data_IF_254140027448
#
_entry.id   IF_254140027448
#
_cell.length_a   1.000
_cell.length_b   1.000
_cell.length_c   1.000
_cell.angle_alpha   90.00
_cell.angle_beta   90.00
_cell.angle_gamma   90.00
#
_symmetry.space_group_name_H-M   'P 1'
#
loop_
_entity.id
_entity.type
_entity.pdbx_description
1 polymer ?
#
# COMPACT_ATOMS: atom_id res chain seq x y z
N UNK A 1 58.42 -63.38 -6.78
CA UNK A 1 58.41 -62.39 -7.79
C UNK A 1 56.47 -61.98 -8.14
N UNK A 2 56.88 -61.00 -8.13
CA UNK A 2 55.44 -60.12 -7.88
C UNK A 2 54.71 -59.87 -8.81
N UNK A 3 53.04 -59.29 -9.47
CA UNK A 3 52.81 -58.28 -8.96
C UNK A 3 50.83 -58.42 -8.27
N UNK A 4 50.42 -57.42 -7.54
CA UNK A 4 50.12 -55.86 -7.16
C UNK A 4 49.26 -55.51 -6.27
N UNK A 5 50.28 -54.65 -5.47
CA UNK A 5 49.19 -54.46 -4.24
C UNK A 5 48.86 -52.94 -4.39
N UNK A 6 47.61 -52.69 -4.20
CA UNK A 6 46.81 -51.53 -3.99
C UNK A 6 47.28 -50.40 -3.22
N UNK A 7 48.07 -49.12 -3.45
CA UNK A 7 48.27 -48.46 -2.74
C UNK A 7 47.20 -47.40 -2.33
N UNK A 8 47.08 -47.73 -1.10
CA UNK A 8 46.53 -46.22 -0.29
C UNK A 8 47.26 -45.43 -0.36
N UNK A 9 46.36 -44.04 -0.51
CA UNK A 9 47.25 -42.62 -0.57
C UNK A 9 46.18 -41.79 0.47
N UNK A 10 46.44 -41.36 1.40
CA UNK A 10 45.87 -40.05 2.23
C UNK A 10 46.59 -39.15 1.64
N UNK A 11 45.55 -38.45 1.81
CA UNK A 11 45.99 -36.40 1.21
C UNK A 11 44.69 -35.80 1.83
N UNK A 12 44.50 -35.79 3.15
CA UNK A 12 45.05 -34.39 3.54
C UNK A 12 43.89 -33.13 3.53
N UNK A 13 43.50 -33.12 4.38
CA UNK A 13 42.58 -31.86 4.50
C UNK A 13 43.73 -30.49 4.98
N UNK A 14 43.58 -29.51 4.56
CA UNK A 14 44.82 -28.05 4.72
C UNK A 14 43.91 -27.79 5.85
N UNK A 15 45.22 -27.69 6.82
CA UNK A 15 45.37 -26.83 8.18
C UNK A 15 45.43 -25.62 7.95
N UNK A 16 44.60 -24.81 9.22
CA UNK A 16 44.10 -23.36 9.06
C UNK A 16 46.16 -22.84 9.68
N UNK A 17 46.47 -21.71 9.68
CA UNK A 17 47.56 -21.80 10.00
C UNK A 17 47.64 -21.01 11.36
N UNK A 18 47.79 -21.81 12.70
CA UNK A 18 48.12 -20.66 14.10
C UNK A 18 48.95 -20.34 13.99
N UNK A 19 49.77 -19.15 14.12
CA UNK A 19 51.18 -18.64 15.14
C UNK A 19 50.57 -17.30 14.48
N UNK A 20 50.81 -16.60 15.37
CA UNK A 20 51.49 -16.17 16.80
C UNK A 20 51.68 -14.50 17.09
N UNK A 21 51.16 -14.41 18.43
CA UNK A 21 51.05 -13.00 18.48
C UNK A 21 52.34 -12.08 18.76
N UNK A 22 52.84 -10.48 18.56
CA UNK A 22 53.62 -10.51 19.89
C UNK A 22 52.38 -8.92 20.50
N UNK A 23 52.53 -8.98 21.83
CA UNK A 23 52.33 -7.56 22.45
C UNK A 23 53.53 -6.48 22.38
N UNK A 24 52.80 -5.22 22.17
CA UNK A 24 53.26 -4.30 22.85
C UNK A 24 52.37 -3.00 22.37
N UNK A 25 52.47 -1.98 23.60
CA UNK A 25 51.28 -0.84 23.52
C UNK A 25 51.88 0.40 23.00
N UNK A 26 51.13 0.89 22.08
CA UNK A 26 51.16 2.17 22.50
C UNK A 26 49.64 3.13 22.91
N UNK A 27 49.43 3.72 23.50
CA UNK A 27 48.17 4.64 24.08
C UNK A 27 48.39 6.13 23.43
N UNK A 28 46.98 7.07 23.09
CA UNK A 28 46.45 7.99 23.40
C UNK A 28 45.26 8.30 23.46
N UNK A 29 44.98 8.37 24.46
CA UNK A 29 43.08 9.29 24.95
C UNK A 29 42.13 8.89 23.50
N UNK A 30 41.16 8.73 24.29
CA UNK A 30 39.68 10.01 23.59
C UNK A 30 38.99 9.23 25.10
N UNK A 31 39.20 9.78 26.49
CA UNK A 31 38.29 9.57 27.77
C UNK A 31 37.73 11.07 28.22
N UNK A 32 36.81 11.40 27.77
CA UNK A 32 36.03 12.66 27.99
C UNK A 32 34.46 12.71 28.36
N UNK A 33 34.29 12.84 29.39
CA UNK A 33 32.82 12.07 29.93
C UNK A 33 31.87 12.35 29.05
N UNK A 34 30.71 11.75 29.09
CA UNK A 34 28.71 12.20 29.21
C UNK A 34 28.71 11.71 30.59
N UNK A 35 28.67 12.81 31.48
CA UNK A 35 28.14 12.95 32.69
C UNK A 35 26.30 12.83 32.35
N UNK A 36 25.54 12.03 33.00
CA UNK A 36 24.04 11.87 33.10
C UNK A 36 23.81 12.69 33.81
N UNK A 37 23.25 13.77 33.70
CA UNK A 37 22.03 14.32 34.47
C UNK A 37 21.22 14.49 34.33
N UNK A 38 20.29 14.25 35.53
CA UNK A 38 18.61 14.07 34.98
C UNK A 38 17.88 15.77 35.23
N UNK A 39 17.56 15.67 33.95
CA UNK A 39 16.90 17.44 33.19
C UNK A 39 15.56 16.84 33.99
N UNK A 40 15.22 17.49 35.08
CA UNK A 40 13.94 17.95 35.45
C UNK A 40 13.26 18.83 34.47
N UNK A 41 12.41 18.30 33.94
CA UNK A 41 11.59 19.33 33.13
C UNK A 41 10.62 20.39 33.75
N UNK A 42 11.73 21.44 33.92
CA UNK A 42 10.33 22.88 33.96
C UNK A 42 9.35 23.34 33.19
N UNK A 43 7.91 23.61 33.49
CA UNK A 43 6.87 23.53 32.82
C UNK A 43 7.07 24.82 33.55
N UNK A 44 7.08 26.06 32.05
CA UNK A 44 6.63 27.27 31.77
C UNK A 44 5.30 27.14 32.12
N UNK A 45 4.64 27.70 33.31
CA UNK A 45 3.37 27.77 32.85
C UNK A 45 3.07 29.91 32.64
N UNK A 46 2.34 28.91 31.47
CA UNK A 46 0.89 30.04 30.71
C UNK A 46 0.33 30.69 31.56
N UNK A 47 0.67 32.33 31.28
CA UNK A 47 -0.63 32.89 32.20
C UNK A 47 -2.03 32.03 31.76
N UNK A 48 -2.96 32.14 32.89
CA UNK A 48 -4.43 31.58 33.04
C UNK A 48 -5.49 33.01 32.20
N UNK A 49 -6.23 32.52 31.15
CA UNK A 49 -7.11 33.86 31.05
C UNK A 49 -8.42 33.64 32.32
N UNK A 50 -8.94 34.82 32.01
CA UNK A 50 -9.91 34.59 33.48
C UNK A 50 -11.33 34.38 32.62
N UNK A 51 -11.90 33.73 32.70
CA UNK A 51 -13.37 33.93 32.46
C UNK A 51 -14.28 33.34 31.53
N UNK A 52 -15.01 32.20 31.49
CA UNK A 52 -15.71 31.77 30.40
C UNK A 52 -17.01 30.78 31.02
N UNK A 53 -18.00 30.78 31.10
CA UNK A 53 -19.15 29.73 32.17
C UNK A 53 -18.58 28.77 31.36
N UNK A 54 -18.52 27.62 32.70
CA UNK A 54 -18.46 26.39 32.28
C UNK A 54 -20.42 25.58 32.01
N UNK A 55 -19.77 25.44 30.83
CA UNK A 55 -20.86 24.51 30.48
C UNK A 55 -20.01 23.37 29.77
N UNK A 56 -19.08 22.68 30.66
CA UNK A 56 -18.55 21.34 30.73
C UNK A 56 -19.59 20.44 29.56
N UNK A 57 -19.66 20.23 29.07
CA UNK A 57 -20.27 18.85 27.88
C UNK A 57 -18.60 18.31 27.61
N UNK A 58 -18.76 16.98 28.75
CA UNK A 58 -18.04 16.17 28.77
C UNK A 58 -17.74 15.78 27.10
N UNK A 59 -16.86 15.68 26.20
CA UNK A 59 -16.43 15.40 25.12
C UNK A 59 -15.95 13.81 25.45
N UNK A 60 -16.60 12.95 24.53
CA UNK A 60 -16.78 11.52 24.79
C UNK A 60 -15.55 10.99 24.15
N UNK A 61 -14.27 11.55 24.81
CA UNK A 61 -12.84 10.96 23.64
C UNK A 61 -12.42 9.94 23.85
N UNK A 62 -13.60 8.82 24.35
CA UNK A 62 -13.31 7.60 24.36
C UNK A 62 -13.80 7.02 23.28
N UNK A 63 -15.14 7.64 22.58
CA UNK A 63 -16.05 6.93 21.29
C UNK A 63 -15.02 7.58 19.71
N UNK A 64 -14.79 6.83 19.21
CA UNK A 64 -13.96 6.51 17.75
C UNK A 64 -15.05 6.36 16.71
N UNK A 65 -15.78 6.90 16.03
CA UNK A 65 -15.96 6.47 14.67
C UNK A 65 -15.66 5.23 13.97
N UNK A 66 -15.98 3.61 14.26
CA UNK A 66 -15.71 2.84 13.18
C UNK A 66 -16.84 2.39 12.54
N UNK A 67 -16.01 2.23 10.90
CA UNK A 67 -16.52 1.93 9.87
C UNK A 67 -16.49 0.52 9.26
N UNK A 68 -17.13 -0.30 9.83
CA UNK A 68 -17.19 -2.03 9.88
C UNK A 68 -17.45 -2.34 8.09
N UNK A 69 -17.26 -3.80 7.97
CA UNK A 69 -16.87 -4.45 6.30
C UNK A 69 -18.61 -3.71 5.94
N UNK A 70 -19.89 -4.05 6.79
CA UNK A 70 -21.14 -3.86 6.27
C UNK A 70 -21.11 -2.76 6.16
N UNK A 71 -20.81 -1.67 6.60
CA UNK A 71 -20.95 0.42 6.57
C UNK A 71 -19.96 0.37 5.49
N UNK A 72 -19.02 -0.18 5.24
CA UNK A 72 -18.05 0.40 3.83
C UNK A 72 -18.89 -0.25 3.33
N UNK A 73 -19.44 -1.42 2.34
CA UNK A 73 -20.40 -1.75 1.46
C UNK A 73 -21.41 -0.57 1.49
N UNK A 74 -22.08 -0.50 2.17
CA UNK A 74 -23.07 0.25 2.09
C UNK A 74 -23.28 1.78 1.67
N UNK A 75 -21.82 2.63 2.30
CA UNK A 75 -20.92 3.80 2.04
C UNK A 75 -20.77 4.15 0.50
N UNK A 76 -20.36 3.28 -0.41
CA UNK A 76 -20.00 2.31 -1.60
C UNK A 76 -20.93 2.41 -2.69
N UNK A 77 -22.24 2.12 -1.96
CA UNK A 77 -23.34 1.79 -2.79
C UNK A 77 -24.06 2.73 -2.61
N UNK A 78 -24.22 3.19 -1.91
CA UNK A 78 -24.79 4.77 -1.18
C UNK A 78 -24.43 6.10 -1.96
N UNK A 79 -22.84 6.09 -2.30
CA UNK A 79 -22.12 7.00 -3.16
C UNK A 79 -22.44 6.90 -4.71
N UNK A 80 -22.21 5.47 -4.81
CA UNK A 80 -22.46 5.04 -6.22
C UNK A 80 -20.96 4.68 -6.17
N UNK A 81 -20.41 3.44 -6.61
CA UNK A 81 -19.18 3.34 -7.33
C UNK A 81 -18.28 4.07 -8.07
N UNK A 82 -18.94 4.52 -9.29
CA UNK A 82 -17.96 5.27 -10.08
C UNK A 82 -17.49 6.16 -9.42
N UNK A 83 -18.39 6.93 -8.76
CA UNK A 83 -18.23 8.76 -7.96
C UNK A 83 -17.40 8.41 -6.69
N UNK A 84 -17.57 7.19 -5.90
CA UNK A 84 -16.89 6.59 -5.29
C UNK A 84 -14.97 6.93 -5.32
N UNK A 85 -15.12 6.19 -6.84
CA UNK A 85 -13.53 5.87 -7.22
C UNK A 85 -13.12 7.63 -7.84
N UNK A 86 -14.23 8.40 -8.62
CA UNK A 86 -13.52 9.48 -9.11
C UNK A 86 -13.38 10.61 -7.73
N UNK A 87 -14.16 10.36 -6.83
CA UNK A 87 -14.22 11.13 -5.75
C UNK A 87 -13.09 11.57 -4.76
N UNK A 88 -12.61 9.73 -4.49
CA UNK A 88 -11.39 8.71 -3.83
C UNK A 88 -9.83 9.28 -4.80
N UNK A 89 -9.83 9.17 -5.93
CA UNK A 89 -9.03 9.71 -7.50
C UNK A 89 -8.55 11.21 -7.15
N UNK A 90 -9.57 11.91 -6.56
CA UNK A 90 -9.07 13.17 -6.37
C UNK A 90 -8.64 13.44 -5.27
N UNK A 91 -9.28 12.87 -3.96
CA UNK A 91 -8.66 13.09 -3.19
C UNK A 91 -6.74 12.62 -3.03
N UNK A 92 -6.71 11.69 -3.66
CA UNK A 92 -5.64 11.14 -4.13
C UNK A 92 -4.30 12.24 -4.62
N UNK A 93 -4.97 12.70 -5.42
CA UNK A 93 -3.88 13.57 -6.50
C UNK A 93 -3.84 15.01 -5.75
N UNK A 94 -5.11 15.13 -4.76
CA UNK A 94 -4.78 16.25 -4.16
C UNK A 94 -3.69 15.96 -2.65
N UNK A 95 -3.36 14.79 -2.82
CA UNK A 95 -2.12 14.46 -1.40
C UNK A 95 -1.22 14.50 -2.26
N UNK A 96 -1.15 13.86 -3.69
CA UNK A 96 0.28 13.66 -3.99
C UNK A 96 0.91 15.25 -4.42
N UNK A 97 -0.23 16.05 -5.12
CA UNK A 97 0.13 17.49 -5.11
C UNK A 97 1.03 18.17 -3.77
N UNK A 98 1.03 17.94 -2.55
CA UNK A 98 1.53 17.91 -1.38
C UNK A 98 2.46 17.34 -1.08
N UNK A 99 2.90 16.36 -1.65
CA UNK A 99 3.85 15.51 -1.48
C UNK A 99 4.97 15.44 -0.28
N UNK A 100 5.45 16.25 -0.81
CA UNK A 100 6.74 17.29 0.47
C UNK A 100 6.15 17.94 1.94
N UNK A 101 4.95 17.91 1.78
CA UNK A 101 3.88 17.79 3.09
C UNK A 101 4.41 16.74 4.13
N UNK A 102 4.26 15.71 3.65
CA UNK A 102 4.22 14.05 4.24
C UNK A 102 5.72 13.73 4.50
N UNK A 103 6.08 13.52 5.96
CA UNK A 103 6.56 12.44 6.44
C UNK A 103 6.44 11.13 6.08
N UNK A 104 7.19 10.66 5.30
CA UNK A 104 7.12 9.39 4.36
C UNK A 104 8.18 8.65 4.61
N UNK A 105 8.22 7.28 4.81
CA UNK A 105 8.86 5.91 5.44
C UNK A 105 8.49 4.89 4.52
N UNK A 106 9.06 4.00 4.08
CA UNK A 106 8.20 2.74 3.64
C UNK A 106 7.56 1.38 4.53
N UNK A 107 6.69 1.00 4.03
CA UNK A 107 6.22 0.06 4.69
C UNK A 107 7.27 -0.70 6.01
N UNK A 108 6.60 -0.70 6.62
CA UNK A 108 7.66 -1.83 8.03
C UNK A 108 6.64 -2.92 7.71
N UNK A 109 7.48 -4.27 7.61
CA UNK A 109 7.45 -5.39 6.94
C UNK A 109 7.57 -6.70 7.97
N UNK A 110 6.71 -7.28 8.39
CA UNK A 110 7.18 -8.61 9.15
C UNK A 110 6.69 -9.93 8.21
N UNK A 111 8.38 -10.53 7.55
CA UNK A 111 7.81 -11.30 6.70
C UNK A 111 8.01 -12.71 7.66
N UNK A 112 7.00 -13.97 7.07
CA UNK A 112 7.27 -15.32 7.12
C UNK A 112 7.15 -16.31 6.00
N UNK A 113 7.35 -17.47 6.85
CA UNK A 113 7.32 -18.34 5.38
C UNK A 113 6.49 -18.14 4.12
N UNK A 114 4.82 -18.27 4.35
CA UNK A 114 3.94 -18.25 3.68
C UNK A 114 3.14 -16.91 3.69
N UNK A 115 3.61 -15.65 3.88
CA UNK A 115 3.01 -14.66 3.57
C UNK A 115 3.71 -13.30 4.15
N UNK A 116 3.63 -11.48 4.49
CA UNK A 116 3.94 -11.05 5.38
C UNK A 116 2.76 -10.00 5.78
N UNK A 117 3.01 -9.53 6.81
CA UNK A 117 2.43 -8.48 7.83
C UNK A 117 3.04 -7.19 8.29
N UNK A 118 2.22 -5.87 7.45
CA UNK A 118 2.94 -5.15 6.93
C UNK A 118 2.23 -3.74 8.17
N UNK A 119 3.15 -2.87 8.25
CA UNK A 119 2.41 -1.58 8.78
C UNK A 119 3.08 -0.40 7.60
N UNK A 120 2.07 0.87 7.42
CA UNK A 120 1.93 1.49 6.24
C UNK A 120 1.18 3.38 6.95
N UNK A 121 2.62 3.55 7.59
CA UNK A 121 1.95 4.60 8.05
C UNK A 121 2.79 6.21 7.33
N UNK A 122 1.63 7.20 7.73
CA UNK A 122 2.42 8.68 6.89
C UNK A 122 1.74 9.25 7.73
N UNK A 123 2.30 10.88 7.59
CA UNK A 123 1.90 12.28 8.43
C UNK A 123 1.50 12.80 7.14
N UNK A 124 1.01 14.42 7.66
CA UNK A 124 1.26 15.68 6.98
C UNK A 124 1.39 16.53 7.67
N UNK A 125 1.61 16.29 8.80
CA UNK A 125 1.82 17.19 10.22
C UNK A 125 0.32 17.65 10.76
N UNK A 126 -0.35 17.29 10.40
CA UNK A 126 -2.22 17.74 10.91
C UNK A 126 -2.79 16.21 11.17
N UNK A 127 -2.32 15.53 10.23
CA UNK A 127 -3.15 14.06 9.90
C UNK A 127 -2.21 13.09 10.44
N UNK A 128 -2.22 11.88 11.07
CA UNK A 128 -1.60 10.87 10.94
C UNK A 128 -2.47 9.86 10.82
N UNK A 129 -1.82 8.87 9.25
CA UNK A 129 -2.85 7.37 9.02
C UNK A 129 -2.16 6.52 9.02
N UNK A 130 -2.38 5.38 9.42
CA UNK A 130 -1.47 3.90 9.19
C UNK A 130 -2.64 2.56 8.27
N UNK A 131 -2.39 1.93 7.86
CA UNK A 131 -2.55 0.76 7.40
C UNK A 131 -2.02 -0.32 7.96
N UNK A 132 -2.44 -1.31 8.91
CA UNK A 132 -2.21 -2.65 9.11
C UNK A 132 -2.78 -3.45 7.98
N UNK A 133 -2.08 -4.70 7.13
CA UNK A 133 -1.99 -5.25 6.04
C UNK A 133 -1.50 -6.35 5.98
N UNK A 134 -2.13 -7.41 5.83
CA UNK A 134 -1.16 -8.72 5.30
C UNK A 134 -1.34 -9.58 4.12
N UNK A 135 -0.06 -9.81 3.43
CA UNK A 135 -0.02 -10.41 1.98
C UNK A 135 0.09 -11.86 2.04
N UNK A 136 -0.78 -12.95 1.70
CA UNK A 136 -0.81 -14.25 2.09
C UNK A 136 -1.69 -15.57 0.71
N UNK A 137 -0.91 -15.52 -0.20
CA UNK A 137 -1.58 -15.82 -1.04
C UNK A 137 -2.20 -17.18 -1.14
N UNK A 138 -1.39 -17.75 0.13
CA UNK A 138 -1.93 -19.49 0.62
C UNK A 138 -3.73 -19.33 0.68
N UNK A 139 -3.86 -18.03 1.53
CA UNK A 139 -4.98 -18.31 2.10
C UNK A 139 -6.13 -18.58 1.84
N UNK A 140 -6.03 -18.59 0.02
CA UNK A 140 -7.50 -18.75 -0.71
C UNK A 140 -7.99 -20.45 -0.84
N UNK A 141 -7.05 -21.25 -0.13
CA UNK A 141 -6.95 -22.85 -0.19
C UNK A 141 -7.59 -23.11 1.21
N UNK A 142 -7.54 -22.19 1.64
CA UNK A 142 -7.92 -22.05 3.37
C UNK A 142 -9.56 -21.47 3.84
N UNK A 143 -9.89 -20.82 2.47
CA UNK A 143 -11.21 -20.20 2.80
C UNK A 143 -11.34 -18.90 3.03
N UNK A 144 -9.69 -18.23 3.52
CA UNK A 144 -9.54 -17.25 3.97
C UNK A 144 -8.82 -15.74 3.20
N UNK A 145 -8.91 -15.26 2.85
CA UNK A 145 -8.44 -14.01 2.04
C UNK A 145 -7.07 -13.76 2.18
N UNK A 146 -6.93 -13.47 0.86
CA UNK A 146 -4.73 -13.07 0.59
C UNK A 146 -4.74 -12.15 1.30
N UNK A 147 -5.64 -10.80 1.08
CA UNK A 147 -5.46 -9.43 1.43
C UNK A 147 -6.50 -9.22 2.95
N UNK A 148 -6.48 -8.89 4.00
CA UNK A 148 -7.17 -8.21 4.66
C UNK A 148 -6.27 -7.32 5.55
N UNK A 149 -7.16 -5.65 5.83
CA UNK A 149 -6.54 -4.96 5.92
C UNK A 149 -7.17 -3.81 6.86
N UNK A 150 -7.32 -2.96 8.02
CA UNK A 150 -7.93 -2.19 8.56
C UNK A 150 -6.95 -0.86 8.99
N UNK A 151 -7.40 0.02 9.10
CA UNK A 151 -6.40 1.17 9.29
C UNK A 151 -6.76 2.53 10.01
N UNK A 152 -6.76 4.13 11.00
CA UNK A 152 -6.76 4.67 11.74
C UNK A 152 -6.11 5.80 11.15
N UNK A 153 -6.88 6.60 11.16
CA UNK A 153 -6.88 7.91 11.01
C UNK A 153 -6.88 8.98 12.62
N UNK A 154 -5.79 9.83 12.92
CA UNK A 154 -5.83 10.41 14.11
C UNK A 154 -4.99 11.96 13.99
N UNK A 155 -5.41 12.66 14.70
CA UNK A 155 -5.06 14.39 15.17
C UNK A 155 -3.69 13.67 15.29
N UNK A 156 -2.91 14.59 14.41
CA UNK A 156 -1.15 14.78 15.02
C UNK A 156 -0.97 16.10 16.50
N UNK A 157 -2.23 16.77 16.89
CA UNK A 157 -1.68 17.89 17.73
C UNK A 157 -2.03 17.09 18.62
N UNK A 158 -2.54 16.07 19.20
CA UNK A 158 -3.24 15.58 20.26
C UNK A 158 -3.15 14.20 20.70
N UNK A 159 -2.88 13.23 19.33
CA UNK A 159 -2.51 11.76 19.43
C UNK A 159 -3.74 11.05 19.06
N UNK A 160 -5.42 11.87 19.30
CA UNK A 160 -6.37 11.23 19.36
C UNK A 160 -6.85 10.77 18.06
N UNK A 161 -6.93 9.06 17.65
CA UNK A 161 -8.04 8.31 16.27
C UNK A 161 -9.07 8.95 16.30
N UNK A 162 -9.47 9.42 14.99
CA UNK A 162 -10.51 10.25 14.92
C UNK A 162 -11.45 9.50 13.92
N UNK A 163 -10.69 8.01 13.34
CA UNK A 163 -11.71 7.05 12.69
C UNK A 163 -10.41 5.61 12.78
N UNK A 164 -11.35 4.67 13.18
CA UNK A 164 -11.39 3.24 12.58
C UNK A 164 -11.95 2.58 11.64
N UNK A 165 -11.20 2.06 10.95
CA UNK A 165 -11.99 1.86 9.47
C UNK A 165 -11.57 0.57 9.41
N UNK A 166 -12.78 -0.34 8.58
CA UNK A 166 -11.93 -1.60 7.66
C UNK A 166 -11.26 -1.00 6.40
N UNK A 167 -10.23 -1.51 6.03
CA UNK A 167 -9.31 -1.53 4.67
C UNK A 167 -9.11 -2.73 3.83
N UNK A 168 -10.03 -4.16 3.95
CA UNK A 168 -10.12 -4.65 3.23
C UNK A 168 -10.71 -3.93 1.43
N UNK A 169 -12.03 -3.59 1.91
CA UNK A 169 -11.94 -3.11 0.46
C UNK A 169 -12.30 -2.20 0.06
N UNK A 170 -11.93 -1.10 1.20
CA UNK A 170 -10.72 0.60 0.50
C UNK A 170 -9.59 0.17 -0.06
N UNK A 171 -8.79 -0.89 0.42
CA UNK A 171 -7.73 -0.94 -0.20
C UNK A 171 -8.04 -1.43 -1.80
N UNK A 172 -9.01 -2.23 -2.20
CA UNK A 172 -9.17 -2.44 -3.37
C UNK A 172 -9.72 -1.13 -3.95
N UNK A 173 -10.66 -0.12 -4.03
CA UNK A 173 -10.97 1.37 -3.85
C UNK A 173 -9.71 1.94 -4.02
N UNK A 174 -8.56 2.18 -3.02
CA UNK A 174 -7.23 3.03 -3.34
C UNK A 174 -6.71 2.39 -4.47
N UNK A 175 -6.44 0.91 -4.60
CA UNK A 175 -5.70 0.57 -5.15
C UNK A 175 -6.17 0.83 -6.90
N UNK A 176 -7.26 0.95 -7.25
CA UNK A 176 -8.05 1.17 -8.29
C UNK A 176 -7.98 2.51 -8.65
N UNK A 177 -8.76 3.20 -7.75
CA UNK A 177 -8.52 4.77 -8.10
C UNK A 177 -6.91 4.99 -8.47
N UNK A 178 -5.64 4.99 -7.31
CA UNK A 178 -4.15 5.14 -7.32
C UNK A 178 -4.10 4.98 -8.65
N UNK A 179 -4.05 3.68 -9.81
CA UNK A 179 -4.17 3.18 -10.87
C UNK A 179 -4.84 4.18 -12.08
N UNK A 180 -5.81 3.89 -12.01
CA UNK A 180 -6.34 5.21 -12.71
C UNK A 180 -6.08 6.31 -12.79
N UNK A 181 -5.47 7.11 -11.46
CA UNK A 181 -5.28 8.31 -11.65
C UNK A 181 -3.30 8.43 -11.74
N UNK A 182 -2.53 7.24 -11.89
CA UNK A 182 -1.53 6.93 -13.24
C UNK A 182 -1.88 7.08 -14.90
N UNK A 183 -3.12 6.59 -14.47
CA UNK A 183 -3.75 5.97 -16.38
C UNK A 183 -3.80 7.59 -16.82
N UNK A 184 -4.49 8.34 -16.05
CA UNK A 184 -4.80 9.14 -16.34
C UNK A 184 -3.81 10.65 -16.76
N UNK A 185 -2.77 10.53 -16.39
CA UNK A 185 -1.72 11.31 -16.81
C UNK A 185 -0.15 10.52 -17.45
N UNK A 186 -0.64 9.07 -17.45
CA UNK A 186 0.56 8.71 -18.18
C UNK A 186 0.06 7.55 -19.48
N UNK A 187 -1.44 7.09 -19.56
CA UNK A 187 -2.03 6.52 -20.96
C UNK A 187 -2.02 7.78 -21.90
N UNK A 188 -2.54 6.70 -23.13
CA UNK A 188 -2.67 7.83 -24.44
C UNK A 188 -4.06 8.78 -24.18
N UNK A 189 -4.92 9.81 -24.42
CA UNK A 189 -6.20 10.44 -23.97
C UNK A 189 -6.80 10.13 -24.41
N UNK A 190 -7.02 8.92 -25.90
CA UNK A 190 -7.77 8.22 -26.73
C UNK A 190 -8.14 6.68 -26.04
N UNK A 191 -7.13 6.72 -25.20
CA UNK A 191 -7.38 5.33 -24.81
C UNK A 191 -8.64 4.56 -24.51
N UNK A 192 -9.46 3.34 -24.74
CA UNK A 192 -10.95 2.65 -24.70
C UNK A 192 -10.26 1.51 -24.60
N UNK A 193 -9.42 0.82 -24.81
CA UNK A 193 -9.30 -1.06 -24.48
C UNK A 193 -8.24 -1.30 -23.44
N UNK A 194 -9.07 -2.10 -22.29
CA UNK A 194 -7.84 -2.20 -21.45
C UNK A 194 -7.95 -3.65 -21.45
N UNK A 195 -6.80 -4.27 -21.30
CA UNK A 195 -6.43 -5.91 -20.97
C UNK A 195 -6.61 -5.59 -19.42
N UNK A 196 -7.05 -6.41 -18.83
CA UNK A 196 -6.86 -6.95 -17.53
C UNK A 196 -6.49 -8.47 -16.99
N UNK A 197 -4.41 -9.00 -16.19
CA UNK A 197 -4.39 -10.03 -16.46
C UNK A 197 -4.20 -10.14 -15.05
N UNK A 198 -5.06 -11.76 -14.89
CA UNK A 198 -5.00 -11.58 -13.20
C UNK A 198 -6.79 -11.00 -13.16
N UNK A 199 -7.61 -12.10 -13.06
CA UNK A 199 -9.23 -11.65 -12.25
C UNK A 199 -9.24 -11.87 -11.24
N UNK A 200 -8.93 -11.86 -10.39
CA UNK A 200 -8.78 -12.12 -8.93
C UNK A 200 -9.54 -10.84 -8.36
N UNK A 201 -9.68 -10.45 -6.99
CA UNK A 201 -10.34 -9.33 -6.24
C UNK A 201 -10.03 -8.09 -6.69
N UNK A 202 -9.13 -7.65 -7.08
CA UNK A 202 -8.84 -6.54 -7.63
C UNK A 202 -9.36 -5.79 -8.82
N UNK A 203 -9.49 -6.77 -9.97
CA UNK A 203 -10.15 -6.76 -11.57
C UNK A 203 -11.26 -6.20 -11.44
N UNK A 204 -12.37 -6.32 -10.75
CA UNK A 204 -13.62 -5.22 -10.88
C UNK A 204 -13.42 -3.94 -10.56
N UNK A 205 -12.59 -3.71 -9.70
CA UNK A 205 -12.20 -2.75 -9.05
C UNK A 205 -11.61 -1.52 -9.79
N UNK A 206 -10.60 -2.42 -10.58
CA UNK A 206 -9.33 -1.57 -11.46
C UNK A 206 -10.71 -1.39 -12.56
N UNK A 207 -11.47 -2.67 -13.27
CA UNK A 207 -12.37 -2.18 -14.44
C UNK A 207 -13.28 -1.25 -13.85
N UNK A 208 -13.96 -0.84 -13.32
CA UNK A 208 -14.94 0.57 -12.87
C UNK A 208 -14.10 2.06 -12.51
N UNK A 209 -12.39 2.08 -12.17
CA UNK A 209 -11.81 2.91 -12.15
C UNK A 209 -11.52 3.52 -13.57
N UNK A 210 -10.87 2.76 -14.25
CA UNK A 210 -10.88 2.87 -15.52
C UNK A 210 -11.96 3.39 -16.38
N UNK A 211 -12.80 2.88 -16.38
CA UNK A 211 -13.95 3.52 -16.89
C UNK A 211 -14.44 4.72 -16.24
N UNK A 212 -14.72 5.57 -15.11
CA UNK A 212 -14.78 6.08 -14.44
C UNK A 212 -14.15 7.63 -14.44
N UNK A 213 -12.31 7.03 -14.42
CA UNK A 213 -11.61 8.74 -14.68
C UNK A 213 -10.77 8.57 -16.21
N UNK A 214 -10.73 7.58 -16.73
CA UNK A 214 -10.23 7.52 -18.05
C UNK A 214 -11.02 7.13 -19.12
N UNK A 215 -12.24 6.64 -18.86
CA UNK A 215 -13.30 6.35 -20.60
C UNK A 215 -12.68 5.33 -20.76
N UNK A 216 -12.50 4.16 -20.47
CA UNK A 216 -12.23 2.61 -20.71
C UNK A 216 -13.60 2.25 -20.81
N UNK A 217 -13.74 1.69 -22.26
CA UNK A 217 -15.16 1.01 -22.44
C UNK A 217 -15.33 -0.41 -23.11
N UNK A 218 -14.13 -0.69 -23.23
CA UNK A 218 -13.68 -2.01 -24.05
C UNK A 218 -12.54 -2.79 -22.39
N UNK A 219 -12.71 -4.05 -22.36
CA UNK A 219 -12.33 -5.06 -21.41
C UNK A 219 -11.90 -6.54 -22.11
N UNK A 220 -10.55 -6.92 -21.73
CA UNK A 220 -9.88 -8.05 -22.36
C UNK A 220 -9.46 -8.51 -21.29
N UNK A 221 -10.13 -9.64 -20.79
CA UNK A 221 -9.98 -10.59 -19.35
C UNK A 221 -9.26 -11.67 -19.52
N UNK A 222 -7.82 -11.80 -19.03
CA UNK A 222 -7.67 -13.01 -19.09
C UNK A 222 -6.70 -13.41 -17.30
N UNK A 223 -7.26 -14.58 -16.84
CA UNK A 223 -6.74 -15.31 -15.84
C UNK A 223 -6.13 -16.91 -16.41
N UNK A 224 -5.58 -17.37 -15.46
CA UNK A 224 -5.30 -18.74 -15.60
C UNK A 224 -6.14 -19.62 -15.32
N UNK A 225 -7.05 -19.03 -14.35
CA UNK A 225 -8.33 -19.64 -13.63
C UNK A 225 -9.44 -19.10 -14.58
N UNK A 226 -10.16 -19.91 -15.67
CA UNK A 226 -10.82 -19.43 -16.21
C UNK A 226 -12.67 -19.17 -15.79
N UNK A 227 -12.67 -19.51 -14.08
CA UNK A 227 -13.84 -19.70 -13.55
C UNK A 227 -13.80 -17.91 -12.92
N UNK A 228 -12.42 -17.39 -12.39
CA UNK A 228 -11.79 -16.27 -12.62
C UNK A 228 -12.66 -14.98 -13.41
N UNK A 229 -12.24 -15.54 -14.48
CA UNK A 229 -12.43 -14.52 -16.21
C UNK A 229 -13.88 -14.42 -16.01
N UNK A 230 -14.80 -15.71 -15.98
CA UNK A 230 -16.31 -15.95 -16.00
C UNK A 230 -17.07 -15.02 -14.73
N UNK A 231 -16.34 -14.78 -13.56
CA UNK A 231 -17.21 -14.05 -12.11
C UNK A 231 -16.77 -13.34 -12.47
N UNK A 232 -15.56 -12.68 -13.09
CA UNK A 232 -15.15 -10.64 -13.33
C UNK A 232 -16.54 -10.45 -14.42
N UNK A 233 -16.77 -11.14 -15.59
CA UNK A 233 -17.35 -11.03 -16.55
C UNK A 233 -18.72 -10.65 -16.45
N UNK A 234 -19.28 -12.03 -15.39
CA UNK A 234 -20.53 -11.04 -15.14
C UNK A 234 -21.17 -10.42 -14.05
N UNK A 235 -19.95 -9.76 -13.12
CA UNK A 235 -19.77 -8.98 -12.36
C UNK A 235 -20.10 -7.44 -12.67
N UNK A 236 -19.31 -7.73 -14.12
CA UNK A 236 -19.08 -6.31 -14.58
C UNK A 236 -20.11 -6.24 -16.33
N UNK A 237 -21.06 -7.26 -15.98
CA UNK A 237 -22.14 -7.34 -16.87
C UNK A 237 -23.25 -6.29 -16.50
N UNK A 238 -23.61 -5.58 -17.66
CA UNK A 238 -24.68 -4.25 -17.33
C UNK A 238 -23.66 -3.33 -16.98
N UNK A 239 -22.40 -3.09 -17.06
CA UNK A 239 -21.48 -1.77 -16.23
C UNK A 239 -21.32 -0.85 -17.65
N UNK A 240 -21.84 -1.26 -18.80
CA UNK A 240 -21.34 0.22 -19.84
C UNK A 240 -20.08 -0.70 -20.05
N UNK A 241 -19.66 -2.22 -20.44
CA UNK A 241 -18.43 -2.48 -20.97
C UNK A 241 -18.62 -3.37 -22.41
N UNK A 242 -17.81 -3.28 -23.44
CA UNK A 242 -17.69 -4.51 -24.31
C UNK A 242 -17.02 -5.27 -23.55
N UNK A 243 -16.96 -6.49 -23.21
CA UNK A 243 -16.11 -7.57 -22.41
C UNK A 243 -15.88 -8.82 -23.39
N UNK A 244 -14.30 -8.80 -23.58
CA UNK A 244 -13.78 -10.28 -24.07
C UNK A 244 -13.52 -11.10 -23.49
N UNK A 245 -13.47 -12.07 -23.15
CA UNK A 245 -13.02 -13.18 -22.77
C UNK A 245 -11.79 -14.03 -23.16
N UNK A 246 -10.20 -13.84 -23.06
CA UNK A 246 -9.75 -13.83 -23.76
C UNK A 246 -9.07 -15.41 -23.49
N UNK A 247 -7.97 -16.38 -24.20
CA UNK A 247 -7.66 -17.22 -23.92
C UNK A 247 -6.65 -17.88 -23.08
N UNK A 248 -5.43 -16.13 -23.61
CA UNK A 248 -4.36 -16.15 -23.31
C UNK A 248 -3.97 -15.00 -22.87
N UNK A 249 -2.77 -14.62 -22.00
CA UNK A 249 -2.27 -13.24 -21.71
C UNK A 249 -2.07 -12.45 -23.33
N UNK A 250 -1.14 -13.21 -24.19
CA UNK A 250 -1.13 -12.63 -25.70
C UNK A 250 -2.78 -12.53 -26.03
N UNK A 251 -3.36 -13.08 -26.22
CA UNK A 251 -4.45 -12.56 -26.73
C UNK A 251 -5.28 -11.49 -26.04
N UNK A 252 -5.28 -11.30 -24.84
CA UNK A 252 -5.69 -10.14 -24.06
C UNK A 252 -5.23 -9.15 -24.07
N UNK A 253 -3.89 -8.58 -24.61
CA UNK A 253 -3.17 -7.41 -24.93
C UNK A 253 -2.73 -6.92 -26.36
N UNK A 254 -3.33 -7.99 -27.11
CA UNK A 254 -3.53 -7.29 -28.24
C UNK A 254 -4.20 -6.29 -28.72
N UNK A 255 -3.88 -5.54 -29.02
CA UNK A 255 -4.77 -4.06 -29.08
C UNK A 255 -5.30 -3.57 -28.19
N UNK A 256 -4.34 -3.83 -26.83
CA UNK A 256 -4.87 -3.24 -25.34
C UNK A 256 -4.31 -1.63 -25.87
N UNK A 257 -4.71 -0.81 -25.47
CA UNK A 257 -4.16 1.00 -25.23
C UNK A 257 -3.56 0.38 -23.59
N UNK A 258 -4.21 0.30 -22.66
CA UNK A 258 -3.89 0.08 -21.48
C UNK A 258 -3.98 -1.16 -21.15
N UNK A 259 -2.46 -1.49 -20.37
CA UNK A 259 -2.49 -3.37 -19.68
C UNK A 259 -2.42 -3.30 -18.15
N UNK A 260 -3.53 -3.98 -17.50
CA UNK A 260 -3.29 -3.67 -16.06
C UNK A 260 -3.31 -5.55 -15.48
N UNK A 261 -1.91 -5.50 -14.95
CA UNK A 261 -1.65 -6.96 -14.22
C UNK A 261 -1.63 -6.69 -12.64
N UNK A 262 -2.45 -7.78 -12.49
CA UNK A 262 -3.20 -7.77 -11.09
C UNK A 262 -3.17 -9.30 -10.65
N UNK A 263 -2.14 -10.09 -10.83
CA UNK A 263 -1.86 -11.51 -10.85
C UNK A 263 -1.07 -11.77 -8.88
N UNK A 264 -1.28 -12.69 -8.60
CA UNK A 264 -1.00 -13.00 -7.12
C UNK A 264 -0.17 -14.22 -7.40
N UNK A 265 0.91 -14.28 -7.85
CA UNK A 265 1.74 -15.18 -7.39
C UNK A 265 3.03 -14.71 -6.94
N UNK A 266 3.87 -15.27 -5.88
CA UNK A 266 4.89 -15.35 -4.88
C UNK A 266 5.86 -15.83 -5.58
N UNK A 267 6.68 -15.14 -6.93
CA UNK A 267 7.86 -15.72 -7.63
C UNK A 267 8.25 -14.86 -8.71
N UNK A 268 9.17 -14.83 -8.93
CA UNK A 268 9.74 -14.20 -10.68
C UNK A 268 9.39 -14.15 -11.81
N UNK A 269 7.51 -14.01 -11.64
CA UNK A 269 7.00 -14.04 -12.99
C UNK A 269 7.25 -13.26 -13.99
N UNK A 270 6.46 -13.76 -15.21
CA UNK A 270 6.93 -12.81 -16.79
C UNK A 270 5.86 -13.28 -17.03
N UNK A 271 4.62 -12.26 -16.70
CA UNK A 271 2.95 -12.54 -17.30
C UNK A 271 3.27 -11.54 -18.16
N UNK A 272 3.51 -10.74 -18.79
CA UNK A 272 4.25 -9.89 -20.09
C UNK A 272 5.38 -10.77 -20.08
N UNK A 273 6.06 -10.91 -21.49
CA UNK A 273 7.32 -10.93 -22.43
C UNK A 273 7.41 -9.67 -23.27
N UNK A 274 8.50 -9.46 -23.58
CA UNK A 274 8.29 -8.43 -24.23
C UNK A 274 7.85 -8.27 -25.43
N UNK A 275 7.83 -9.21 -26.24
CA UNK A 275 7.30 -8.87 -27.87
C UNK A 275 5.46 -9.24 -27.67
N UNK A 276 5.18 -9.24 -25.83
CA UNK A 276 3.83 -8.57 -26.25
C UNK A 276 3.26 -7.24 -25.88
N UNK A 277 3.91 -6.60 -25.49
CA UNK A 277 3.82 -4.88 -25.55
C UNK A 277 4.56 -4.06 -26.85
N UNK A 278 3.72 -3.83 -27.41
CA UNK A 278 3.56 -2.52 -28.62
C UNK A 278 3.98 -1.46 -27.79
N UNK A 279 4.70 -0.36 -28.80
CA UNK A 279 4.34 0.86 -28.38
C UNK A 279 3.25 1.71 -28.26
N UNK A 280 3.47 2.54 -27.34
CA UNK A 280 2.03 3.58 -27.01
C UNK A 280 1.39 3.16 -25.89
N UNK A 281 1.78 1.34 -25.66
CA UNK A 281 0.61 1.19 -24.61
C UNK A 281 1.03 1.85 -22.51
N UNK A 282 0.27 1.87 -22.42
CA UNK A 282 0.30 2.01 -20.80
C UNK A 282 -0.02 0.89 -19.73
N UNK A 283 1.11 0.74 -19.04
CA UNK A 283 0.98 -0.17 -17.88
C UNK A 283 0.80 -0.31 -16.69
N UNK A 284 0.34 -0.91 -15.86
CA UNK A 284 -0.17 -0.61 -14.76
C UNK A 284 0.01 -2.09 -14.45
N UNK A 285 1.41 -2.11 -13.58
CA UNK A 285 1.65 -2.88 -13.11
C UNK A 285 1.79 -2.90 -11.07
N UNK A 286 0.26 -3.99 -10.64
CA UNK A 286 0.09 -3.99 -9.60
C UNK A 286 0.58 -5.11 -8.23
N UNK A 287 0.52 -5.92 -9.38
CA UNK A 287 0.34 -7.94 -8.53
C UNK A 287 1.83 -7.33 -8.38
N UNK A 288 2.73 -7.15 -8.99
CA UNK A 288 4.51 -7.13 -8.30
C UNK A 288 4.82 -6.13 -7.38
N UNK A 289 4.33 -6.39 -5.92
CA UNK A 289 3.85 -5.83 -4.67
C UNK A 289 5.05 -6.22 -3.42
N UNK A 290 6.51 -6.91 -3.65
CA UNK A 290 6.81 -7.09 -2.59
C UNK A 290 8.45 -8.13 -2.88
N UNK A 291 9.79 -8.50 -2.53
CA UNK A 291 10.33 -8.76 -2.63
C UNK A 291 10.42 -10.35 -3.05
N UNK A 292 11.34 -10.37 -4.15
CA UNK A 292 11.06 -11.79 -4.87
C UNK A 292 9.57 -11.82 -5.58
N UNK A 293 9.00 -11.00 -6.30
CA UNK A 293 7.40 -11.06 -6.84
C UNK A 293 7.13 -9.82 -7.54
N UNK A 294 7.50 -10.14 -9.14
CA UNK A 294 7.12 -9.62 -10.16
C UNK A 294 5.93 -10.39 -11.42
N UNK A 295 5.72 -9.56 -11.86
CA UNK A 295 4.62 -9.94 -13.30
C UNK A 295 5.07 -9.54 -14.55
N UNK A 296 6.48 -8.61 -14.58
CA UNK A 296 7.00 -8.26 -16.09
C UNK A 296 8.37 -8.48 -16.39
N UNK A 297 8.52 -9.16 -17.77
CA UNK A 297 9.74 -9.51 -17.88
C UNK A 297 10.97 -8.14 -18.14
N UNK A 298 12.06 -8.16 -17.51
CA UNK A 298 13.28 -6.50 -17.50
C UNK A 298 13.50 -6.07 -18.82
N UNK A 299 13.18 -6.33 -19.86
CA UNK A 299 12.95 -5.95 -21.09
C UNK A 299 11.93 -4.81 -21.52
N UNK A 300 10.72 -5.52 -20.87
CA UNK A 300 9.55 -4.32 -20.83
C UNK A 300 10.01 -3.02 -20.12
N UNK A 301 10.73 -3.06 -19.03
CA UNK A 301 11.17 -2.09 -17.99
C UNK A 301 11.94 -0.96 -18.91
N UNK A 302 13.34 -1.77 -19.44
CA UNK A 302 14.43 -0.73 -20.20
C UNK A 302 14.27 -0.13 -20.85
N UNK A 303 12.60 -0.40 -22.13
CA UNK A 303 12.35 0.08 -22.99
C UNK A 303 11.00 1.16 -22.24
N UNK A 304 10.44 1.21 -21.16
CA UNK A 304 9.46 1.90 -20.89
C UNK A 304 9.92 3.17 -19.95
N UNK A 305 8.96 4.29 -20.03
CA UNK A 305 8.84 5.40 -19.22
C UNK A 305 8.67 5.01 -17.59
N UNK A 306 9.40 4.60 -16.70
CA UNK A 306 9.18 4.09 -15.65
C UNK A 306 8.78 5.06 -14.30
N UNK A 307 7.64 4.82 -14.09
CA UNK A 307 7.24 5.69 -13.08
C UNK A 307 6.57 4.64 -11.32
N UNK A 308 7.10 5.72 -10.80
CA UNK A 308 6.67 4.97 -8.90
C UNK A 308 5.89 5.69 -8.14
N UNK A 309 5.36 5.19 -7.26
CA UNK A 309 5.04 5.81 -5.72
C UNK A 309 5.83 6.50 -5.41
N UNK A 310 6.60 5.82 -4.30
CA UNK A 310 7.71 6.30 -3.35
C UNK A 310 9.14 5.78 -3.92
N UNK A 311 10.29 5.67 -4.31
CA UNK A 311 11.40 4.86 -4.84
C UNK A 311 11.85 4.17 -3.91
N UNK A 312 12.03 4.89 -2.31
CA UNK A 312 12.52 3.87 -1.51
C UNK A 312 11.96 2.40 -1.17
N UNK A 313 10.89 2.66 -1.33
CA UNK A 313 9.94 1.09 -1.08
C UNK A 313 10.16 0.54 -2.61
N UNK A 314 9.17 1.06 -3.54
CA UNK A 314 9.16 0.28 -4.88
C UNK A 314 10.36 -0.03 -5.27
N UNK A 315 11.82 0.40 -5.30
CA UNK A 315 12.90 -0.25 -5.16
C UNK A 315 13.57 -1.78 -4.81
N UNK A 316 12.14 -2.04 -3.30
CA UNK A 316 12.84 -3.12 -2.84
C UNK A 316 11.65 -4.14 -3.28
N UNK A 317 10.33 -3.78 -4.10
CA UNK A 317 8.81 -4.44 -3.57
C UNK A 317 8.78 -4.52 -5.12
N UNK A 318 8.85 -3.31 -6.15
CA UNK A 318 8.46 -3.56 -7.25
C UNK A 318 8.95 -4.37 -8.27
N UNK A 319 8.38 -4.08 -9.92
CA UNK A 319 8.99 -4.65 -10.88
C UNK A 319 10.51 -4.04 -11.16
N UNK A 320 10.82 -2.76 -10.39
CA UNK A 320 12.06 -2.22 -10.50
C UNK A 320 13.32 -2.94 -9.90
N UNK A 321 12.99 -4.15 -8.83
CA UNK A 321 13.57 -5.23 -8.83
C UNK A 321 14.53 -5.25 -9.33
N UNK A 322 14.13 -5.60 -10.73
CA UNK A 322 15.28 -6.45 -11.64
C UNK A 322 15.83 -5.40 -11.71
N UNK A 323 16.07 -4.19 -11.87
CA UNK A 323 17.18 -3.16 -12.56
C UNK A 323 18.43 -3.08 -11.88
N UNK A 324 19.32 -2.28 -11.77
CA UNK A 324 20.29 -1.97 -11.42
C UNK A 324 19.98 -0.70 -9.92
N UNK A 325 20.12 -0.89 -8.98
CA UNK A 325 19.74 -0.18 -7.62
C UNK A 325 19.87 1.68 -7.96
N UNK A 326 20.13 1.97 -9.07
CA UNK A 326 20.50 3.57 -9.85
C UNK A 326 19.37 3.62 -10.64
N UNK A 327 19.29 2.65 -11.48
CA UNK A 327 18.38 2.94 -12.67
C UNK A 327 17.11 3.98 -12.43
N UNK A 328 17.07 4.99 -13.63
CA UNK A 328 16.44 6.04 -13.27
C UNK A 328 14.82 5.78 -13.45
N UNK A 329 14.25 6.61 -12.64
CA UNK A 329 12.78 6.53 -12.24
C UNK A 329 12.07 7.45 -12.26
N UNK A 330 10.94 7.89 -12.69
CA UNK A 330 9.99 9.52 -12.07
C UNK A 330 9.11 8.79 -11.16
N UNK A 331 9.39 10.24 -10.28
CA UNK A 331 8.19 9.84 -9.12
C UNK A 331 7.21 10.24 -9.95
N UNK A 332 5.72 9.35 -9.71
CA UNK A 332 4.48 10.36 -10.00
C UNK A 332 4.06 11.52 -9.38
N UNK A 333 4.02 11.54 -8.05
CA UNK A 333 4.15 12.69 -7.87
C UNK A 333 4.30 14.20 -8.45
N UNK A 334 5.45 14.31 -9.01
CA UNK A 334 6.20 15.11 -9.84
C UNK A 334 5.44 15.14 -11.22
N UNK A 335 4.76 14.55 -12.08
CA UNK A 335 4.04 14.65 -12.99
C UNK A 335 2.62 15.09 -12.30
N UNK A 336 1.82 14.52 -11.49
CA UNK A 336 1.00 15.21 -10.79
C UNK A 336 0.70 16.66 -10.45
N UNK A 337 1.91 17.01 -9.68
CA UNK A 337 2.14 18.63 -9.91
C UNK A 337 2.39 19.42 -10.81
N UNK A 338 3.14 18.66 -11.63
CA UNK A 338 3.21 19.47 -13.24
C UNK A 338 4.94 20.19 -13.09
N UNK A 339 5.80 19.26 -12.35
CA UNK A 339 6.61 19.25 -11.99
C UNK A 339 7.58 18.22 -13.11
N UNK A 340 6.98 17.28 -13.79
CA UNK A 340 7.52 16.43 -14.39
C UNK A 340 6.84 15.85 -15.67
N UNK A 341 7.07 16.33 -17.01
CA UNK A 341 6.41 15.79 -17.96
C UNK A 341 6.01 13.90 -17.67
N UNK A 342 4.78 13.00 -18.26
CA UNK A 342 4.16 12.37 -17.89
C UNK A 342 4.96 11.70 -19.25
N UNK A 343 3.81 11.15 -20.15
CA UNK A 343 3.92 11.10 -21.36
C UNK A 343 4.77 11.79 -22.84
N UNK A 344 5.81 11.32 -23.15
CA UNK A 344 6.42 11.94 -23.96
C UNK A 344 6.13 11.87 -25.52
N UNK A 345 5.55 11.06 -25.74
CA UNK A 345 4.66 10.85 -27.33
C UNK A 345 3.64 9.71 -27.19
N UNK A 346 3.06 9.68 -28.10
CA UNK A 346 2.24 9.02 -28.46
C UNK A 346 2.39 7.15 -28.95
N UNK A 347 4.09 7.09 -29.07
CA UNK A 347 4.50 5.90 -28.82
C UNK A 347 5.24 5.36 -27.84
N UNK A 348 5.66 6.16 -26.88
CA UNK A 348 5.98 5.75 -25.65
C UNK A 348 5.29 4.95 -24.98
N UNK A 349 6.24 4.13 -24.66
CA UNK A 349 5.78 2.78 -23.53
C UNK A 349 6.10 3.57 -22.09
N UNK A 350 4.69 3.86 -20.92
CA UNK A 350 4.65 3.75 -19.96
C UNK A 350 4.66 2.79 -18.53
N UNK A 351 5.10 2.83 -17.94
CA UNK A 351 4.85 1.64 -16.62
C UNK A 351 4.83 2.73 -15.90
N UNK A 352 3.27 2.37 -14.81
CA UNK A 352 3.29 2.34 -13.77
C UNK A 352 3.37 1.28 -12.50
N UNK A 353 4.73 1.44 -11.88
CA UNK A 353 5.41 0.51 -10.96
C UNK A 353 4.25 0.45 -9.55
N UNK A 354 3.45 -0.04 -9.83
CA UNK A 354 2.64 -0.06 -8.13
C UNK A 354 2.65 -1.55 -7.02
N UNK A 355 3.23 -0.46 -6.13
CA UNK A 355 3.34 -1.26 -4.77
C UNK A 355 2.53 -1.21 -3.66
N UNK A 356 1.59 -0.21 -3.77
CA UNK A 356 0.89 0.63 -2.70
C UNK A 356 1.72 1.40 -2.20
N UNK A 357 1.42 2.92 -1.78
CA UNK A 357 2.38 3.52 -0.38
C UNK A 357 1.00 4.19 0.44
N UNK A 358 1.65 4.28 1.82
CA UNK A 358 0.75 4.98 2.67
C UNK A 358 -0.48 6.32 2.61
N UNK A 359 0.17 6.62 1.59
CA UNK A 359 -0.69 8.30 1.03
C UNK A 359 -1.45 7.92 0.69
N UNK A 360 -1.96 6.98 -0.44
CA UNK A 360 -3.02 6.55 -1.06
C UNK A 360 -3.82 5.47 -0.09
N UNK A 361 -3.55 5.38 1.28
CA UNK A 361 -3.92 4.72 2.40
C UNK A 361 -4.87 5.86 3.44
N UNK A 362 -4.22 6.86 3.72
CA UNK A 362 -4.47 7.86 4.12
C UNK A 362 -5.58 8.72 3.44
N UNK A 363 -5.60 9.06 1.98
CA UNK A 363 -6.06 9.81 1.22
C UNK A 363 -7.56 8.62 1.93
N UNK A 364 -7.68 7.74 1.41
CA UNK A 364 -8.86 6.96 1.47
C UNK A 364 -9.14 6.95 2.80
N UNK A 365 -9.03 6.86 3.88
CA UNK A 365 -9.21 7.17 5.49
C UNK A 365 -9.99 8.89 5.30
N UNK A 366 -9.23 9.39 4.54
CA UNK A 366 -9.85 11.21 4.96
C UNK A 366 -11.16 11.13 4.09
N UNK A 367 -10.93 10.96 3.15
CA UNK A 367 -12.68 10.33 1.90
C UNK A 367 -13.41 9.62 2.90
N UNK A 368 -13.55 8.66 3.25
CA UNK A 368 -14.04 8.16 3.98
C UNK A 368 -14.74 8.73 5.20
N UNK A 369 -13.53 9.38 6.20
CA UNK A 369 -13.95 10.23 7.26
C UNK A 369 -15.27 11.53 6.85
N UNK A 370 -14.77 12.17 5.39
CA UNK A 370 -15.60 13.33 5.19
C UNK A 370 -17.07 12.79 5.05
N UNK A 371 -17.39 11.49 4.34
CA UNK A 371 -18.76 10.86 3.98
C UNK A 371 -19.66 10.67 5.51
N UNK A 372 -19.15 10.35 6.80
CA UNK A 372 -19.72 9.89 7.78
C UNK A 372 -21.09 10.17 8.24
N UNK A 373 -20.58 11.80 8.62
CA UNK A 373 -21.47 13.33 8.81
C UNK A 373 -22.86 12.83 7.95
N UNK A 374 -23.02 12.82 6.58
CA UNK A 374 -23.64 12.50 5.50
C UNK A 374 -24.31 11.58 5.42
N UNK A 375 -23.71 10.67 5.68
CA UNK A 375 -23.96 8.90 5.25
C UNK A 375 -24.63 8.32 6.64
N UNK A 376 -24.24 8.54 7.78
CA UNK A 376 -24.78 7.92 9.44
C UNK A 376 -24.18 7.01 9.12
N UNK A 377 -23.08 6.11 8.11
CA UNK A 377 -22.26 5.07 8.04
C UNK A 377 -21.62 4.19 9.26
N UNK A 378 -21.58 4.56 10.42
CA UNK A 378 -20.57 4.18 11.15
C UNK A 378 -21.05 3.71 12.41
N UNK A 379 -19.96 3.13 13.76
CA UNK A 379 -20.72 2.76 14.52
C UNK A 379 -19.71 3.65 15.58
N UNK A 380 -20.29 3.93 16.91
CA UNK A 380 -19.71 4.98 17.67
C UNK A 380 -18.80 3.59 18.85
N UNK A 381 -17.72 3.59 18.69
CA UNK A 381 -17.13 2.62 19.07
C UNK A 381 -15.98 3.21 20.15
N UNK A 382 -16.31 2.54 21.81
CA UNK A 382 -16.00 3.01 22.78
C UNK A 382 -14.25 2.39 23.09
N UNK A 383 -13.00 3.15 22.46
CA UNK A 383 -11.99 2.49 22.47
C UNK A 383 -11.18 2.86 23.07
N UNK A 384 -11.08 4.19 23.23
CA UNK A 384 -9.76 4.94 24.97
C UNK A 384 -10.36 4.47 25.78
N UNK A 385 -9.53 4.59 27.24
CA UNK A 385 -9.92 5.26 28.20
C UNK A 385 -10.33 7.10 28.15
N UNK A 386 -11.62 7.12 29.09
CA UNK A 386 -11.89 8.41 28.82
C UNK A 386 -11.90 8.58 30.47
N UNK A 387 -11.43 9.14 31.59
CA UNK A 387 -11.48 9.36 32.62
C UNK A 387 -11.86 10.86 33.05
N UNK A 388 -12.68 11.19 34.49
CA UNK A 388 -13.12 12.29 34.07
C UNK A 388 -12.04 13.61 34.76
N UNK A 389 -10.63 12.47 35.56
CA UNK A 389 -9.32 13.29 35.12
C UNK A 389 -8.49 12.54 34.26
N UNK A 390 -7.83 13.62 33.58
CA UNK A 390 -6.95 12.51 32.97
C UNK A 390 -5.66 11.40 33.32
N UNK A 391 -5.44 11.70 34.14
CA UNK A 391 -4.24 11.33 35.67
C UNK A 391 -5.02 9.77 35.98
N UNK A 392 -6.07 10.27 36.38
CA UNK A 392 -6.90 9.23 37.55
C UNK A 392 -7.21 7.64 36.27
N UNK A 393 -6.41 7.11 35.84
CA UNK A 393 -6.96 5.86 34.92
C UNK A 393 -7.44 4.96 36.12
N UNK A 394 -6.55 4.60 37.56
CA UNK A 394 -7.16 3.95 38.16
C UNK A 394 -8.15 3.75 38.87
N UNK A 395 -8.71 5.11 38.71
CA UNK A 395 -9.99 5.68 39.37
C UNK A 395 -11.28 5.00 38.43
N UNK A 396 -11.33 4.80 37.62
CA UNK A 396 -12.12 4.01 36.24
C UNK A 396 -12.41 2.72 36.61
N UNK A 397 -11.57 1.96 37.07
CA UNK A 397 -11.50 0.42 38.11
C UNK A 397 -12.24 0.75 38.85
N UNK A 398 -11.81 1.64 40.01
CA UNK A 398 -12.75 1.72 41.29
C UNK A 398 -14.11 1.83 41.11
N UNK A 399 -14.40 3.09 40.04
CA UNK A 399 -15.92 2.70 39.57
C UNK A 399 -16.35 1.98 38.99
N UNK A 400 -16.06 1.06 38.15
CA UNK A 400 -16.24 0.08 37.74
C UNK A 400 -16.96 -0.98 38.67
N UNK A 401 -15.72 -1.03 39.70
CA UNK A 401 -15.81 -2.38 40.71
C UNK A 401 -17.27 -1.92 41.86
N UNK A 402 -17.27 -0.38 41.97
CA UNK A 402 -18.35 -0.09 42.56
C UNK A 402 -19.94 -0.86 42.13
N UNK A 403 -19.62 -0.31 40.84
CA UNK A 403 -20.89 -0.28 40.07
C UNK A 403 -21.46 -2.34 39.71
N UNK A 404 -20.23 -2.92 39.38
CA UNK A 404 -20.36 -4.43 39.39
C UNK A 404 -20.53 -5.08 40.94
N UNK A 405 -19.94 -4.49 42.03
CA UNK A 405 -20.75 -4.94 43.48
C UNK A 405 -22.62 -4.26 43.89
N UNK A 406 -22.71 -3.33 42.72
CA UNK A 406 -24.48 -3.06 43.10
C UNK A 406 -24.95 -3.74 42.37
N UNK A 407 -24.96 -4.04 41.70
CA UNK A 407 -25.21 -4.84 40.37
C UNK A 407 -25.80 -6.61 40.39
#
# INVERSE_FOLDING_TARGET
>A
MPPTRSRSSRISSPRLPEHSSPTTATEIDAAKGCEWEPLVVRWCRAPEPKGLNTVTAHSNLNIVPFVSVDHMMRLVLKVGIETFLTELAAVIEDDFRRWEQFDKTPRIASHSKEGVIELMPTSDGTLYGFKYVNGHPKNTKEGRQTVTAFGVLSDVGNGYPMLLSEMTILTALRTAAMSAVAAKHLARADAKTMAIIGNGAQSEFQALAFKAIVGVSELRLFDIDPSATERCARNLTGKGFAIKACSSSQEAVEGADIITTVTADKQYATILSDNMVGPGVHINAVGGDCPGKTELHKDILLRSDIFVEYPPQTRVEGEIQQLDPDYPVKELWEVIAGKREGRQSERTITLFDSVGFAIEDFSALRYVRSKLQETGLYIDLDLLADPDEPRDLYGMLLRCEAKLREA
#
